data_IF_375315937968
#
_entry.id   IF_375315937968
#
_cell.length_a   1.000
_cell.length_b   1.000
_cell.length_c   1.000
_cell.angle_alpha   90.00
_cell.angle_beta   90.00
_cell.angle_gamma   90.00
#
_symmetry.space_group_name_H-M   'P 1'
#
loop_
_entity.id
_entity.type
_entity.pdbx_description
1 polymer ?
#
# COMPACT_ATOMS: atom_id res chain seq x y z
N UNK A 1 -30.36 -12.02 16.76
CA UNK A 1 -29.62 -10.59 17.29
C UNK A 1 -28.60 -10.82 17.89
N UNK A 2 -27.76 -10.12 17.59
CA UNK A 2 -26.58 -9.58 18.48
C UNK A 2 -25.57 -11.06 18.67
N UNK A 3 -24.31 -10.76 17.84
CA UNK A 3 -23.22 -11.31 18.34
C UNK A 3 -22.73 -9.53 17.96
N UNK A 4 -22.92 -9.83 19.95
CA UNK A 4 -22.12 -8.27 20.14
C UNK A 4 -20.76 -8.09 20.35
N UNK A 5 -20.33 -9.53 19.92
CA UNK A 5 -18.60 -9.59 20.40
C UNK A 5 -17.45 -9.74 19.15
N UNK A 6 -17.70 -8.36 19.17
CA UNK A 6 -16.66 -7.86 17.79
C UNK A 6 -15.72 -7.08 18.40
N UNK A 7 -15.35 -7.53 19.22
CA UNK A 7 -13.98 -7.02 20.52
C UNK A 7 -12.67 -6.50 18.95
N UNK A 8 -12.83 -5.35 18.44
CA UNK A 8 -11.85 -4.80 17.95
C UNK A 8 -10.48 -5.30 18.39
N UNK A 9 -10.68 -6.60 17.47
CA UNK A 9 -9.06 -6.76 17.27
C UNK A 9 -8.54 -6.11 16.06
N UNK A 10 -8.14 -5.28 16.19
CA UNK A 10 -7.27 -4.72 15.84
C UNK A 10 -6.27 -5.24 14.89
N UNK A 11 -6.42 -6.87 14.02
CA UNK A 11 -5.43 -7.40 13.64
C UNK A 11 -4.53 -6.30 12.72
N UNK A 12 -3.37 -6.82 13.36
CA UNK A 12 -1.89 -6.45 13.20
C UNK A 12 -1.74 -7.03 11.47
N UNK A 13 -2.45 -7.80 11.01
CA UNK A 13 -2.71 -8.59 9.92
C UNK A 13 -4.07 -7.60 8.90
N UNK A 14 -4.03 -5.91 9.13
CA UNK A 14 -4.65 -5.38 7.75
C UNK A 14 -3.90 -5.57 6.54
N UNK A 15 -4.13 -6.95 5.92
CA UNK A 15 -3.67 -7.14 4.99
C UNK A 15 -4.55 -5.99 3.70
N UNK A 16 -3.98 -4.71 3.36
CA UNK A 16 -3.85 -3.87 1.92
C UNK A 16 -4.41 -4.57 0.98
N UNK A 17 -5.78 -4.30 0.50
CA UNK A 17 -6.32 -5.21 -0.62
C UNK A 17 -5.74 -4.80 -1.76
N UNK A 18 -5.47 -5.61 -2.59
CA UNK A 18 -5.29 -5.27 -4.40
C UNK A 18 -6.11 -3.69 -4.53
N UNK A 19 -7.07 -3.80 -4.27
CA UNK A 19 -7.87 -2.98 -4.37
C UNK A 19 -7.21 -1.12 -3.93
N UNK A 20 -7.09 -1.52 -2.53
CA UNK A 20 -6.42 -0.26 -1.83
C UNK A 20 -5.38 -0.14 -2.46
N UNK A 21 -4.37 -0.93 -3.06
CA UNK A 21 -3.28 -0.53 -3.34
C UNK A 21 -3.45 -0.08 -4.61
N UNK A 22 -4.34 -0.19 -5.67
CA UNK A 22 -4.67 0.14 -7.20
C UNK A 22 -5.08 1.73 -6.49
N UNK A 23 -5.69 1.94 -5.94
CA UNK A 23 -6.35 3.26 -5.23
C UNK A 23 -5.36 4.36 -5.47
N UNK A 24 -4.48 3.78 -4.54
CA UNK A 24 -3.31 4.04 -3.27
C UNK A 24 -2.78 4.74 -5.11
N UNK A 25 -2.28 3.75 -5.69
CA UNK A 25 -1.23 4.14 -6.56
C UNK A 25 -2.00 5.06 -7.99
N UNK A 26 -3.31 5.35 -8.30
CA UNK A 26 -4.08 6.06 -9.25
C UNK A 26 -4.00 7.28 -8.07
N UNK A 27 -4.26 7.29 -7.30
CA UNK A 27 -3.87 8.87 -6.72
C UNK A 27 -2.68 9.14 -6.47
N UNK A 28 -1.66 8.69 -7.07
CA UNK A 28 -0.22 9.19 -7.35
C UNK A 28 -0.08 9.91 -8.49
N UNK A 29 -1.73 9.36 -9.11
CA UNK A 29 -1.06 10.06 -10.49
C UNK A 29 -0.39 9.58 -11.80
N UNK A 30 -0.01 7.99 -11.48
CA UNK A 30 1.17 7.39 -12.18
C UNK A 30 0.60 6.95 -14.09
N UNK A 31 1.71 8.30 -14.71
CA UNK A 31 0.60 8.55 -16.14
C UNK A 31 1.20 7.05 -16.83
N UNK A 32 1.99 6.45 -16.38
CA UNK A 32 2.62 5.31 -16.62
C UNK A 32 2.66 3.82 -16.39
N UNK A 33 1.64 3.06 -17.36
CA UNK A 33 0.70 1.94 -16.65
C UNK A 33 2.17 1.03 -16.25
N UNK A 34 2.92 1.01 -16.84
CA UNK A 34 3.96 -0.01 -16.91
C UNK A 34 4.98 0.18 -15.80
N UNK A 35 4.81 1.46 -15.29
CA UNK A 35 5.53 2.18 -14.11
C UNK A 35 4.04 1.36 -12.71
N UNK A 36 3.21 1.81 -12.98
CA UNK A 36 1.65 1.78 -12.39
C UNK A 36 1.96 -0.13 -12.01
N UNK A 37 2.14 -0.61 -13.24
CA UNK A 37 1.72 -2.46 -12.61
C UNK A 37 3.23 -2.80 -11.85
N UNK A 38 4.66 -2.43 -12.37
CA UNK A 38 5.79 -2.70 -11.50
C UNK A 38 5.41 -2.11 -10.23
N UNK A 39 5.31 -1.13 -9.60
CA UNK A 39 4.49 -0.25 -8.57
C UNK A 39 3.99 -1.76 -7.68
N UNK A 40 2.83 -1.86 -8.61
CA UNK A 40 1.48 -2.82 -8.05
C UNK A 40 2.42 -4.73 -7.56
N UNK A 41 2.79 -4.75 -8.52
CA UNK A 41 3.51 -6.30 -8.52
C UNK A 41 4.74 -6.02 -7.10
N UNK A 42 4.93 -4.74 -6.95
CA UNK A 42 6.37 -4.87 -5.90
C UNK A 42 5.61 -4.59 -4.95
N UNK A 43 4.32 -3.90 -4.38
CA UNK A 43 3.64 -3.59 -3.15
C UNK A 43 2.81 -5.08 -2.78
N UNK A 44 2.45 -6.06 -3.85
CA UNK A 44 1.94 -7.31 -3.89
C UNK A 44 3.05 -8.42 -3.09
N UNK A 45 4.04 -8.17 -3.60
CA UNK A 45 5.32 -8.83 -3.21
C UNK A 45 5.51 -8.41 -1.83
N UNK A 46 5.25 -7.26 -1.44
CA UNK A 46 6.22 -6.47 -0.17
C UNK A 46 5.13 -5.60 0.41
N UNK A 47 4.11 -6.98 1.50
CA UNK A 47 2.97 -6.59 2.47
C UNK A 47 3.75 -5.64 3.47
N UNK A 48 4.85 -5.53 3.65
CA UNK A 48 5.94 -4.84 5.16
C UNK A 48 6.10 -3.27 3.85
N UNK A 49 6.71 -3.35 2.86
CA UNK A 49 5.97 -1.63 2.18
C UNK A 49 4.91 -0.89 2.41
N UNK A 50 4.39 -2.06 1.84
CA UNK A 50 2.76 -1.96 1.87
C UNK A 50 2.59 -0.72 2.68
N UNK A 51 2.21 -1.41 4.37
CA UNK A 51 1.91 -1.58 5.24
C UNK A 51 2.73 -0.16 5.92
N UNK A 52 4.29 0.37 5.39
CA UNK A 52 4.82 1.49 5.28
C UNK A 52 4.33 2.69 4.68
N UNK A 53 4.37 2.82 3.72
CA UNK A 53 3.77 3.42 2.30
C UNK A 53 2.70 4.38 2.81
N UNK A 54 1.24 3.62 3.69
CA UNK A 54 0.21 3.20 3.77
C UNK A 54 -0.13 4.27 5.02
N UNK A 55 1.02 3.92 5.76
CA UNK A 55 1.11 4.99 7.34
C UNK A 55 1.72 6.63 7.06
N UNK A 56 1.98 6.38 5.51
CA UNK A 56 2.96 7.74 5.20
C UNK A 56 1.18 8.76 4.83
N UNK A 57 1.55 10.10 4.73
CA UNK A 57 0.76 11.04 3.93
C UNK A 57 0.79 11.14 2.47
N UNK A 58 -0.38 10.77 2.00
CA UNK A 58 -0.28 10.79 0.05
C UNK A 58 0.46 11.64 -0.17
N UNK A 59 1.31 12.77 -0.33
CA UNK A 59 1.95 13.60 -0.70
C UNK A 59 3.93 12.93 -0.49
N UNK A 60 3.43 11.97 0.26
CA UNK A 60 5.01 11.54 0.77
C UNK A 60 5.23 10.20 0.39
N UNK A 61 3.89 9.08 -0.20
CA UNK A 61 3.79 8.01 -0.32
C UNK A 61 4.45 7.61 -1.51
N UNK A 62 4.52 8.74 -2.53
CA UNK A 62 5.35 8.50 -3.88
C UNK A 62 6.60 8.55 -3.61
N UNK A 63 6.76 9.11 -3.30
CA UNK A 63 8.46 9.48 -2.75
C UNK A 63 8.89 8.53 -2.12
N UNK A 64 8.84 8.07 -1.14
CA UNK A 64 8.97 6.77 -0.36
C UNK A 64 8.68 5.71 -1.30
N UNK A 65 8.07 5.37 -2.18
CA UNK A 65 7.78 4.26 -3.44
C UNK A 65 8.98 4.49 -3.95
N UNK A 66 8.67 5.53 -4.30
CA UNK A 66 10.06 5.76 -5.68
C UNK A 66 11.16 5.58 -5.21
N UNK A 67 11.74 5.50 -3.84
CA UNK A 67 13.24 5.28 -2.80
C UNK A 67 12.89 3.94 -2.67
N UNK A 68 12.07 3.08 -2.78
CA UNK A 68 12.41 1.74 -2.72
C UNK A 68 12.64 0.94 -3.57
N UNK A 69 11.31 1.49 -4.64
CA UNK A 69 11.65 1.01 -6.20
C UNK A 69 13.09 1.38 -7.03
N UNK A 70 13.14 2.40 -6.57
CA UNK A 70 15.32 2.49 -7.12
C UNK A 70 15.77 2.10 -6.20
N UNK A 71 15.64 1.33 -5.48
CA UNK A 71 16.54 0.54 -4.43
C UNK A 71 17.52 0.89 -3.52
N UNK A 72 16.69 1.89 -2.84
CA UNK A 72 17.35 2.55 -1.69
C UNK A 72 16.82 2.30 -0.21
N UNK A 73 16.14 1.59 0.20
CA UNK A 73 15.84 0.78 1.19
C UNK A 73 14.78 0.65 1.42
N UNK A 74 14.76 -1.24 1.22
CA UNK A 74 13.21 -1.62 1.70
C UNK A 74 12.93 -1.69 3.16
#
# INVERSE_FOLDING_TARGET
MEDRNKILRRNPNYTYTEADIYEMLTSMNIADENLLDQCYDFLCGNPTCTKRLMGLPPHKRWNKLWKMISGGDC
#
